data_IF_850999107923
#
_entry.id   IF_850999107923
#
_cell.length_a   1.000
_cell.length_b   1.000
_cell.length_c   1.000
_cell.angle_alpha   90.00
_cell.angle_beta   90.00
_cell.angle_gamma   90.00
#
_symmetry.space_group_name_H-M   'P 1'
#
loop_
_entity.id
_entity.type
_entity.pdbx_description
1 polymer ?
#
# COMPACT_ATOMS: atom_id res chain seq x y z
N UNK A 1 -0.72 -0.64 -29.81
CA UNK A 1 -0.77 -0.64 -28.34
C UNK A 1 0.25 0.76 -27.59
N UNK A 2 -0.09 1.81 -26.57
CA UNK A 2 0.91 2.44 -26.57
C UNK A 2 1.97 2.10 -25.27
N UNK A 3 2.89 1.48 -25.79
CA UNK A 3 4.11 1.48 -25.04
C UNK A 3 4.78 2.20 -23.87
N UNK A 4 3.37 2.67 -23.20
CA UNK A 4 3.76 3.56 -21.85
C UNK A 4 5.23 2.90 -20.94
N UNK A 5 6.19 3.90 -21.05
CA UNK A 5 7.78 2.88 -20.59
C UNK A 5 6.72 3.27 -19.14
N UNK A 6 7.18 2.11 -17.85
CA UNK A 6 6.82 2.36 -16.47
C UNK A 6 7.67 3.49 -15.60
N UNK A 7 7.03 3.29 -14.95
CA UNK A 7 7.12 4.69 -13.74
C UNK A 7 8.49 4.18 -12.91
N UNK A 8 7.98 2.95 -12.72
CA UNK A 8 9.19 1.72 -11.65
C UNK A 8 9.33 0.77 -12.90
N UNK A 9 10.73 0.71 -12.76
CA UNK A 9 11.13 -1.09 -13.37
C UNK A 9 12.03 -1.14 -12.57
N UNK A 10 12.02 -2.37 -12.33
CA UNK A 10 13.11 -3.12 -11.62
C UNK A 10 13.71 -4.44 -12.69
N UNK A 11 14.58 -4.42 -13.31
CA UNK A 11 15.25 -5.81 -13.81
C UNK A 11 16.30 -6.47 -12.89
N UNK A 12 16.13 -7.59 -12.71
CA UNK A 12 16.96 -8.85 -12.30
C UNK A 12 17.67 -8.95 -10.66
N UNK A 13 16.99 -7.85 -9.78
CA UNK A 13 17.47 -7.67 -8.66
C UNK A 13 17.72 -8.24 -7.84
N UNK A 14 18.75 -8.40 -6.97
CA UNK A 14 19.14 -9.05 -5.95
C UNK A 14 19.42 -8.21 -5.10
N UNK A 15 19.02 -8.79 -3.93
CA UNK A 15 19.48 -8.06 -2.53
C UNK A 15 19.91 -9.36 -1.47
N UNK A 16 21.46 -9.05 -0.70
CA UNK A 16 21.66 -9.41 0.03
C UNK A 16 21.86 -8.94 1.33
N UNK A 17 21.25 -8.86 2.70
CA UNK A 17 22.30 -8.33 4.07
C UNK A 17 23.53 -8.44 3.96
N UNK A 18 24.45 -7.89 4.91
CA UNK A 18 26.08 -8.06 5.35
C UNK A 18 25.47 -9.33 6.41
N UNK A 19 25.02 -10.39 6.86
CA UNK A 19 24.48 -10.92 7.28
C UNK A 19 24.70 -12.46 6.30
N UNK A 20 24.74 -12.08 5.14
CA UNK A 20 24.36 -13.41 4.54
C UNK A 20 22.92 -13.70 3.95
N UNK A 21 21.58 -12.64 4.51
CA UNK A 21 20.73 -13.47 4.56
C UNK A 21 20.11 -12.80 2.94
N UNK A 22 19.32 -13.39 1.83
CA UNK A 22 18.90 -13.02 0.96
C UNK A 22 17.27 -12.57 0.66
N UNK A 23 17.69 -11.15 1.04
CA UNK A 23 15.84 -10.76 1.21
C UNK A 23 15.46 -10.28 -0.19
N UNK A 24 16.03 -10.25 -1.42
CA UNK A 24 15.46 -10.45 -2.83
C UNK A 24 16.18 -11.08 -3.99
N UNK A 25 15.63 -12.10 -4.85
CA UNK A 25 16.58 -12.91 -5.47
C UNK A 25 15.33 -12.74 -6.60
N UNK A 26 16.59 -12.12 -7.74
CA UNK A 26 15.94 -11.93 -9.49
C UNK A 26 14.65 -11.73 -9.52
N UNK A 27 14.41 -10.17 -8.99
CA UNK A 27 13.05 -9.44 -8.82
C UNK A 27 12.99 -8.45 -10.13
N UNK A 28 11.80 -9.39 -11.02
CA UNK A 28 11.53 -8.45 -11.98
C UNK A 28 10.24 -7.80 -11.82
N UNK A 29 9.78 -6.47 -12.52
CA UNK A 29 8.66 -5.63 -11.97
C UNK A 29 9.00 -4.33 -12.42
N UNK A 30 7.60 -3.94 -13.48
CA UNK A 30 7.49 -2.75 -13.78
C UNK A 30 5.68 -2.46 -12.98
N UNK A 31 6.17 -1.10 -12.79
CA UNK A 31 4.75 -0.42 -12.31
C UNK A 31 4.56 0.90 -13.15
N UNK A 32 3.20 1.30 -13.60
CA UNK A 32 3.36 2.07 -14.35
C UNK A 32 2.63 3.64 -13.62
N UNK A 33 2.74 4.58 -14.33
CA UNK A 33 2.22 5.79 -13.69
C UNK A 33 0.58 5.55 -13.19
N UNK A 34 0.46 6.26 -12.51
CA UNK A 34 -1.23 6.60 -11.25
C UNK A 34 -1.99 4.98 -11.02
N UNK A 35 -1.41 3.85 -11.15
CA UNK A 35 -1.32 2.71 -10.80
C UNK A 35 -1.71 2.73 -9.22
N UNK A 36 -2.87 1.60 -9.09
CA UNK A 36 -2.57 1.02 -7.17
C UNK A 36 -2.20 0.24 -7.37
N UNK A 37 -1.21 -0.47 -6.32
CA UNK A 37 -0.40 -1.77 -6.27
C UNK A 37 0.09 -2.16 -5.00
N UNK A 38 -0.81 -3.36 -4.70
CA UNK A 38 -0.04 -4.41 -3.44
C UNK A 38 0.72 -4.96 -3.72
N UNK A 39 1.68 -4.94 -3.20
CA UNK A 39 3.06 -5.91 -2.69
C UNK A 39 2.53 -6.77 -1.12
N UNK A 40 2.29 -7.79 -1.33
CA UNK A 40 1.66 -9.32 -0.22
C UNK A 40 2.43 -10.02 -0.74
N UNK A 41 2.16 -10.64 0.89
CA UNK A 41 3.34 -11.67 1.14
C UNK A 41 3.68 -12.09 2.87
N UNK A 42 3.68 -13.30 3.21
CA UNK A 42 4.50 -13.63 4.31
C UNK A 42 5.53 -12.84 5.47
N UNK A 43 6.17 -12.40 6.10
CA UNK A 43 7.13 -11.42 7.52
C UNK A 43 8.36 -12.46 6.79
N UNK A 44 9.42 -11.66 6.20
CA UNK A 44 10.45 -12.03 6.07
C UNK A 44 10.17 -11.95 4.28
N UNK A 45 9.68 -12.16 3.53
CA UNK A 45 9.08 -11.98 1.71
C UNK A 45 10.18 -11.24 1.07
N UNK A 46 10.83 -10.32 1.65
CA UNK A 46 11.56 -9.56 0.95
C UNK A 46 10.81 -7.95 0.88
N UNK A 47 9.53 -7.84 1.08
CA UNK A 47 8.55 -6.50 1.00
C UNK A 47 8.59 -5.36 1.34
N UNK A 48 9.77 -5.00 2.66
CA UNK A 48 10.22 -4.02 3.08
C UNK A 48 11.19 -3.51 2.70
N UNK A 49 12.30 -4.52 2.24
CA UNK A 49 13.69 -4.49 1.36
C UNK A 49 13.38 -3.89 -0.11
N UNK A 50 12.19 -4.53 -0.39
CA UNK A 50 12.03 -4.05 -2.15
C UNK A 50 11.50 -2.57 -2.21
N UNK A 51 10.34 -2.41 -1.33
CA UNK A 51 10.16 -0.94 -1.66
C UNK A 51 11.62 0.41 -0.68
N UNK A 52 12.65 -0.48 0.00
CA UNK A 52 13.44 0.42 0.21
C UNK A 52 14.53 0.47 -1.08
N UNK A 53 14.32 -0.04 -1.98
CA UNK A 53 14.89 -0.21 -3.21
C UNK A 53 14.34 1.13 -4.03
N UNK A 54 13.38 1.54 -4.11
CA UNK A 54 12.97 2.28 -4.98
C UNK A 54 13.56 3.67 -4.18
N UNK A 55 13.59 4.18 -3.15
CA UNK A 55 14.32 5.25 -2.59
C UNK A 55 15.45 5.45 -2.51
N UNK A 56 16.26 4.21 -2.89
CA UNK A 56 17.87 4.14 -2.72
C UNK A 56 18.24 3.98 -0.84
N UNK A 57 17.31 3.97 -0.01
CA UNK A 57 17.82 3.70 1.67
C UNK A 57 18.39 2.77 0.94
N UNK A 58 18.58 1.12 0.56
CA UNK A 58 18.59 -0.03 0.23
C UNK A 58 19.15 -0.13 -1.39
N UNK A 59 20.03 -0.21 -1.71
CA UNK A 59 20.98 -0.61 -3.24
C UNK A 59 21.25 -2.16 -3.37
N UNK A 60 20.16 -2.42 -4.17
CA UNK A 60 20.67 -3.52 -4.60
C UNK A 60 21.96 -4.44 -4.90
N UNK A 61 22.62 -5.44 -4.69
CA UNK A 61 23.58 -6.17 -4.87
C UNK A 61 23.76 -6.29 -6.28
N UNK A 62 22.82 -6.52 -7.50
CA UNK A 62 22.83 -7.06 -8.44
C UNK A 62 21.63 -6.49 -9.62
N UNK A 63 21.51 -6.34 -10.60
CA UNK A 63 20.28 -5.65 -11.38
C UNK A 63 20.68 -3.95 -11.36
N UNK A 64 19.08 -3.94 -11.86
CA UNK A 64 18.96 -2.02 -12.13
C UNK A 64 17.68 -2.19 -11.47
N UNK A 65 17.49 -0.86 -10.79
CA UNK A 65 16.16 0.23 -11.10
C UNK A 65 15.69 1.35 -11.37
N UNK A 66 14.97 1.67 -12.05
CA UNK A 66 14.74 2.70 -12.97
C UNK A 66 13.29 3.54 -12.37
N UNK A 67 13.69 5.22 -12.19
CA UNK A 67 12.32 5.38 -12.04
C UNK A 67 12.60 6.87 -13.01
N UNK A 68 11.23 6.61 -13.44
CA UNK A 68 10.59 7.86 -14.50
C UNK A 68 11.75 7.65 -15.87
N UNK A 69 12.07 6.52 -16.04
CA UNK A 69 13.46 5.97 -16.96
C UNK A 69 14.87 6.48 -16.57
N UNK A 70 15.24 6.73 -15.54
CA UNK A 70 16.64 7.24 -15.13
C UNK A 70 16.91 6.22 -14.01
N UNK A 71 18.17 5.37 -13.71
CA UNK A 71 18.67 4.32 -13.19
C UNK A 71 18.80 5.43 -11.91
N UNK A 72 18.37 4.80 -10.52
CA UNK A 72 18.79 5.13 -9.65
C UNK A 72 20.37 4.97 -9.04
N UNK A 73 21.11 4.22 -9.82
CA UNK A 73 22.48 4.04 -8.68
C UNK A 73 23.36 5.17 -8.51
N UNK A 74 22.93 6.18 -10.12
CA UNK A 74 23.90 7.26 -9.15
C UNK A 74 23.08 8.76 -8.74
N UNK A 75 22.14 8.39 -8.26
CA UNK A 75 20.90 9.43 -7.47
C UNK A 75 21.29 9.14 -6.01
N UNK A 76 21.10 10.32 -5.04
CA UNK A 76 21.19 10.16 -4.04
C UNK A 76 20.29 10.17 -3.47
N UNK A 77 19.83 9.57 -2.07
CA UNK A 77 18.28 9.21 -1.68
C UNK A 77 17.98 10.66 -1.29
N UNK A 78 18.62 11.66 -0.93
CA UNK A 78 17.77 13.07 -0.80
C UNK A 78 16.73 13.36 -2.61
N UNK A 79 17.74 12.94 -3.49
CA UNK A 79 16.88 13.48 -4.73
C UNK A 79 16.16 12.44 -5.50
N UNK A 80 16.17 11.01 -4.45
CA UNK A 80 14.96 9.77 -4.65
C UNK A 80 13.41 10.54 -4.08
N UNK A 81 14.28 10.88 -2.57
CA UNK A 81 13.01 10.75 -1.78
C UNK A 81 11.80 12.38 -2.30
N UNK A 82 12.11 13.37 -3.35
CA UNK A 82 11.61 13.93 -3.87
C UNK A 82 10.68 12.90 -4.91
N UNK A 83 11.29 12.16 -5.62
CA UNK A 83 10.02 11.80 -6.84
C UNK A 83 9.28 10.52 -5.70
N UNK A 84 10.11 9.36 -4.56
CA UNK A 84 9.61 8.15 -4.17
C UNK A 84 9.18 8.88 -2.39
N UNK A 85 8.07 8.84 -1.94
CA UNK A 85 7.67 9.14 -0.75
C UNK A 85 7.12 7.72 -0.12
N UNK A 86 7.99 7.13 1.36
CA UNK A 86 7.56 6.41 1.62
C UNK A 86 6.93 6.70 3.11
N UNK A 87 6.19 6.30 3.76
CA UNK A 87 5.44 5.70 5.24
C UNK A 87 5.64 4.63 5.64
N UNK A 88 6.31 4.25 6.48
CA UNK A 88 6.57 3.90 7.11
C UNK A 88 5.92 3.07 8.24
N UNK A 89 5.97 1.49 8.17
CA UNK A 89 4.79 0.88 9.68
C UNK A 89 4.43 1.64 11.06
N UNK A 90 5.90 1.96 11.30
CA UNK A 90 6.03 2.89 12.58
C UNK A 90 6.75 4.26 12.31
N UNK A 91 5.12 5.21 11.99
CA UNK A 91 6.04 6.43 11.51
C UNK A 91 6.40 7.32 12.67
N UNK A 92 5.87 6.56 14.05
CA UNK A 92 7.01 7.96 15.04
C UNK A 92 8.50 7.90 15.24
N UNK A 93 8.97 6.78 14.44
CA UNK A 93 10.41 6.77 14.42
C UNK A 93 10.96 7.74 13.12
N UNK A 94 9.79 8.51 12.44
CA UNK A 94 10.28 9.21 11.25
C UNK A 94 10.06 10.56 11.47
N UNK A 95 9.62 11.23 12.75
CA UNK A 95 9.69 12.55 13.55
C UNK A 95 10.64 12.62 14.69
N UNK A 96 11.51 13.74 14.13
CA UNK A 96 12.45 14.16 15.47
C UNK A 96 12.90 15.47 15.31
N UNK A 97 11.80 16.30 15.04
CA UNK A 97 12.03 17.58 15.08
C UNK A 97 11.81 18.27 16.39
N UNK A 98 12.15 19.56 16.81
CA UNK A 98 11.67 19.54 18.07
C UNK A 98 10.03 20.49 18.02
N UNK A 99 9.66 20.94 17.12
CA UNK A 99 8.29 21.28 16.84
C UNK A 99 8.10 20.71 15.94
N UNK A 100 6.47 20.64 15.42
CA UNK A 100 5.60 20.09 14.17
C UNK A 100 5.91 20.81 12.94
N UNK A 101 6.08 22.36 13.09
CA UNK A 101 6.57 23.01 12.16
C UNK A 101 7.58 23.00 11.36
N UNK A 102 8.83 22.55 12.63
CA UNK A 102 10.24 22.50 12.10
C UNK A 102 10.11 20.83 11.65
N UNK A 103 9.88 20.13 11.63
CA UNK A 103 9.77 18.49 10.84
C UNK A 103 8.89 18.79 9.58
N UNK A 104 7.81 19.61 9.28
CA UNK A 104 7.63 20.16 7.94
C UNK A 104 9.09 20.71 7.13
N UNK A 105 9.27 21.82 7.76
CA UNK A 105 10.18 22.38 7.24
C UNK A 105 11.66 21.63 6.28
N UNK A 106 11.93 20.95 7.89
CA UNK A 106 13.10 20.13 7.69
C UNK A 106 13.15 18.76 6.12
N UNK A 107 11.39 18.48 6.18
CA UNK A 107 11.31 17.52 4.75
C UNK A 107 11.34 18.53 3.77
N UNK A 108 10.83 19.76 3.56
CA UNK A 108 10.85 20.63 2.51
C UNK A 108 12.48 20.98 1.95
N UNK A 109 13.49 20.97 2.84
CA UNK A 109 15.11 21.24 2.85
C UNK A 109 15.43 20.30 1.31
N UNK A 110 15.44 19.27 0.88
CA UNK A 110 15.61 18.85 -0.26
C UNK A 110 14.95 19.22 -1.45
N UNK A 111 14.01 20.42 -1.47
CA UNK A 111 13.34 20.83 -2.44
C UNK A 111 13.90 22.42 -3.32
N UNK A 112 14.53 22.94 -2.41
CA UNK A 112 15.44 24.27 -2.85
C UNK A 112 14.70 25.44 -2.76
N UNK A 113 13.23 25.52 -1.71
CA UNK A 113 11.97 26.47 -1.76
C UNK A 113 12.81 27.59 -1.37
N UNK A 114 12.64 28.52 -2.14
CA UNK A 114 12.55 30.17 -1.33
C UNK A 114 11.75 29.80 0.02
N UNK A 115 12.05 30.58 1.02
CA UNK A 115 11.54 31.01 2.40
C UNK A 115 10.21 31.05 2.39
N UNK A 116 9.78 32.28 1.44
CA UNK A 116 7.90 32.25 0.83
C UNK A 116 7.05 31.34 0.22
N UNK A 117 7.94 30.51 -0.90
CA UNK A 117 7.41 29.36 -0.45
C UNK A 117 7.35 27.87 0.15
N UNK A 118 8.06 27.87 1.08
CA UNK A 118 8.21 27.05 1.95
C UNK A 118 7.39 27.28 3.03
N UNK A 119 7.34 28.42 3.56
CA UNK A 119 6.49 29.12 4.51
C UNK A 119 5.16 28.46 4.02
N UNK A 120 4.23 29.02 2.86
CA UNK A 120 3.17 28.67 1.96
C UNK A 120 2.79 27.12 2.24
N UNK A 121 3.92 26.48 1.74
CA UNK A 121 3.76 25.03 2.11
C UNK A 121 3.74 24.20 3.17
N UNK A 122 3.97 24.41 4.22
CA UNK A 122 4.11 24.76 5.87
C UNK A 122 2.43 24.36 5.85
N UNK A 123 2.58 26.02 5.93
CA UNK A 123 0.97 26.56 6.15
C UNK A 123 -0.23 25.41 5.65
N UNK A 124 -0.17 25.38 4.16
CA UNK A 124 -1.30 25.07 3.52
C UNK A 124 -1.14 23.04 4.13
N UNK A 125 -0.07 22.38 4.52
CA UNK A 125 0.14 20.70 4.55
C UNK A 125 -0.32 20.79 5.92
N UNK A 126 -0.16 21.87 7.01
CA UNK A 126 -0.29 21.55 8.16
C UNK A 126 -2.31 21.45 8.62
N UNK A 127 -2.77 22.69 7.48
CA UNK A 127 -4.28 22.98 7.61
C UNK A 127 -4.53 21.66 6.62
N UNK A 128 -4.17 21.02 6.01
CA UNK A 128 -4.76 19.75 5.33
C UNK A 128 -4.94 18.54 6.04
N UNK A 129 -3.75 18.22 7.17
CA UNK A 129 -3.68 17.37 8.13
C UNK A 129 -4.70 17.97 9.56
N UNK A 130 -5.09 19.02 9.70
CA UNK A 130 -5.70 19.48 10.92
C UNK A 130 -4.62 19.33 12.55
N UNK A 131 -3.32 20.03 11.69
CA UNK A 131 -2.09 20.00 12.42
C UNK A 131 -1.76 21.31 13.03
N UNK A 132 -2.41 22.43 12.13
CA UNK A 132 -2.48 23.81 12.80
C UNK A 132 -2.34 24.33 13.87
N UNK A 133 -2.85 23.71 14.90
CA UNK A 133 -3.05 24.12 16.27
C UNK A 133 -2.24 23.43 17.04
N UNK A 134 -1.43 22.37 16.57
CA UNK A 134 -0.46 22.39 17.10
C UNK A 134 0.81 22.49 16.86
N UNK A 135 1.20 23.33 15.63
CA UNK A 135 2.48 23.70 14.90
C UNK A 135 4.19 24.03 15.64
N UNK A 136 3.73 24.98 16.71
CA UNK A 136 4.83 25.19 17.89
C UNK A 136 5.14 23.76 19.22
N UNK A 137 4.10 22.81 18.67
CA UNK A 137 3.99 21.63 20.08
C UNK A 137 5.12 20.81 19.42
N UNK A 138 6.01 19.76 20.32
CA UNK A 138 6.65 19.11 20.11
C UNK A 138 5.77 17.93 19.39
N UNK A 139 6.73 17.38 18.67
CA UNK A 139 5.89 16.17 18.26
C UNK A 139 5.67 14.90 19.09
N UNK A 140 6.60 15.09 20.22
CA UNK A 140 6.26 13.92 21.43
C UNK A 140 5.29 14.14 22.17
N UNK A 141 4.62 15.05 22.01
CA UNK A 141 3.55 15.78 22.86
C UNK A 141 1.98 15.14 22.00
N UNK A 142 2.18 14.67 20.53
CA UNK A 142 0.73 14.22 20.34
C UNK A 142 0.19 12.84 20.48
N UNK A 143 -0.63 12.49 20.06
CA UNK A 143 -1.22 11.24 20.28
C UNK A 143 -0.36 10.25 19.17
N UNK A 144 -1.13 8.70 19.65
CA UNK A 144 -0.65 8.31 18.40
C UNK A 144 -1.12 8.58 16.85
N UNK A 145 -2.32 8.89 16.41
CA UNK A 145 -2.74 9.06 15.53
C UNK A 145 -2.53 10.67 14.92
N UNK A 146 -1.95 11.78 15.97
CA UNK A 146 -2.08 12.53 15.57
C UNK A 146 -0.14 12.68 14.98
N UNK A 147 0.97 11.78 15.58
CA UNK A 147 2.46 11.85 14.76
C UNK A 147 2.03 10.81 13.79
N UNK A 148 1.19 9.94 13.47
CA UNK A 148 0.81 9.40 12.15
C UNK A 148 0.58 10.31 11.12
N UNK A 149 -0.65 11.72 11.57
CA UNK A 149 -1.02 12.68 10.59
C UNK A 149 0.39 13.00 10.42
N UNK A 150 1.62 13.69 11.52
CA UNK A 150 2.48 14.24 11.30
C UNK A 150 3.49 13.63 10.13
N UNK A 151 3.92 12.58 10.36
CA UNK A 151 4.46 11.60 9.52
C UNK A 151 4.13 11.31 7.99
N UNK A 152 2.68 11.18 7.81
CA UNK A 152 2.08 11.31 6.60
C UNK A 152 2.50 12.68 5.71
N UNK A 153 2.12 13.98 6.90
CA UNK A 153 2.21 15.31 6.67
C UNK A 153 3.84 16.32 5.78
N UNK A 154 4.94 15.03 6.21
CA UNK A 154 6.00 15.79 5.91
C UNK A 154 6.78 14.80 4.90
N UNK A 155 5.93 13.56 4.81
CA UNK A 155 6.23 13.29 3.51
C UNK A 155 5.37 14.08 2.17
N UNK A 156 3.91 14.29 2.37
CA UNK A 156 3.33 15.09 1.41
C UNK A 156 3.55 16.10 1.24
N UNK A 157 4.11 16.98 1.83
CA UNK A 157 4.46 18.25 1.84
C UNK A 157 5.71 18.17 0.41
N UNK A 158 6.18 17.32 -0.10
CA UNK A 158 7.52 17.39 -0.76
C UNK A 158 6.75 16.97 -2.32
N UNK A 159 5.15 16.65 -2.07
CA UNK A 159 4.53 16.27 -3.41
C UNK A 159 5.10 15.22 -4.16
N UNK A 160 5.58 14.17 -3.38
CA UNK A 160 6.21 12.45 -4.32
C UNK A 160 5.37 12.42 -5.59
N UNK A 161 5.31 11.71 -6.81
CA UNK A 161 4.92 10.98 -7.54
C UNK A 161 4.06 9.67 -7.22
N UNK A 162 5.47 9.25 -6.63
CA UNK A 162 5.55 7.97 -6.07
C UNK A 162 4.99 7.85 -4.22
N UNK A 163 4.32 7.15 -3.94
CA UNK A 163 3.84 7.05 -2.61
C UNK A 163 3.42 5.74 -2.06
N UNK A 164 4.43 5.14 -0.98
CA UNK A 164 4.80 3.96 -0.53
C UNK A 164 4.41 4.25 0.66
N UNK A 165 3.35 2.98 1.08
CA UNK A 165 2.86 2.86 2.94
C UNK A 165 3.29 1.38 2.56
N UNK A 166 4.47 1.64 4.29
CA UNK A 166 4.73 -0.01 4.22
C UNK A 166 3.55 -0.10 5.81
N UNK A 167 2.73 -1.49 5.53
CA UNK A 167 1.53 -1.91 6.53
C UNK A 167 0.95 -0.84 6.86
N UNK A 168 -0.19 0.53 6.55
CA UNK A 168 -0.92 1.23 6.68
C UNK A 168 -2.32 1.05 7.52
N UNK A 169 -2.55 -0.11 7.51
CA UNK A 169 -3.99 -0.33 8.05
C UNK A 169 -3.43 -1.23 9.70
N UNK A 170 -2.54 -1.89 10.10
CA UNK A 170 -2.06 -2.19 11.12
C UNK A 170 -2.33 -1.60 12.12
N UNK A 171 -3.39 -2.33 13.03
CA UNK A 171 -3.00 -1.16 14.64
C UNK A 171 -4.23 -0.13 14.53
N UNK A 172 -4.65 0.10 13.18
CA UNK A 172 -5.53 1.44 13.12
C UNK A 172 -7.10 0.85 13.31
N UNK A 173 -7.63 2.08 13.99
CA UNK A 173 -9.05 2.02 14.09
C UNK A 173 -9.86 2.35 12.58
N UNK A 174 -11.66 2.32 12.75
CA UNK A 174 -12.06 2.03 11.67
C UNK A 174 -11.77 3.95 10.76
N UNK A 175 -11.84 4.43 12.13
CA UNK A 175 -11.33 6.24 11.68
C UNK A 175 -10.13 6.43 10.87
N UNK A 176 -9.18 5.57 11.52
CA UNK A 176 -8.07 5.97 10.49
C UNK A 176 -8.04 5.28 9.44
N UNK A 177 -8.69 4.34 9.22
CA UNK A 177 -8.79 3.08 8.25
C UNK A 177 -9.54 4.24 6.94
N UNK A 178 -10.58 5.00 7.71
CA UNK A 178 -11.26 5.98 6.27
C UNK A 178 -10.64 6.98 5.69
N UNK A 179 -9.69 7.68 6.79
CA UNK A 179 -8.95 8.69 6.63
C UNK A 179 -7.92 8.11 5.72
N UNK A 180 -7.18 6.94 5.91
CA UNK A 180 -6.54 6.56 5.19
C UNK A 180 -6.79 6.02 3.68
N UNK A 181 -8.29 5.42 3.33
CA UNK A 181 -8.86 5.02 2.43
C UNK A 181 -8.87 6.47 1.40
N UNK A 182 -9.61 7.35 2.34
CA UNK A 182 -9.75 8.68 1.59
C UNK A 182 -8.57 9.35 0.97
N UNK A 183 -7.48 9.59 1.45
CA UNK A 183 -6.29 10.00 1.52
C UNK A 183 -5.71 9.27 0.01
N UNK A 184 -5.97 7.88 -0.17
CA UNK A 184 -5.26 7.19 -1.16
C UNK A 184 -6.23 7.83 -2.34
N UNK A 185 -7.58 7.87 -2.47
CA UNK A 185 -8.56 7.94 -3.37
C UNK A 185 -8.68 9.07 -3.95
N UNK A 186 -7.94 10.27 -3.15
CA UNK A 186 -7.69 11.63 -3.00
C UNK A 186 -6.07 11.70 -3.86
N UNK A 187 -5.23 10.95 -3.49
CA UNK A 187 -3.62 10.96 -4.58
C UNK A 187 -3.82 10.12 -5.89
N UNK A 188 -5.46 8.95 -5.72
CA UNK A 188 -5.10 8.15 -7.29
C UNK A 188 -6.18 9.47 -8.26
N UNK A 189 -6.92 10.44 -7.94
CA UNK A 189 -7.27 11.60 -9.09
C UNK A 189 -6.44 12.33 -9.22
N UNK A 190 -5.12 12.56 -8.07
CA UNK A 190 -4.11 13.40 -8.52
C UNK A 190 -3.09 12.60 -9.77
N UNK A 191 -3.76 11.35 -10.12
CA UNK A 191 -2.64 10.53 -10.90
C UNK A 191 -1.29 9.87 -10.07
N UNK A 192 -1.31 9.76 -8.74
CA UNK A 192 -0.29 9.83 -7.95
C UNK A 192 -0.05 7.86 -8.48
N UNK A 193 0.93 7.48 -8.10
CA UNK A 193 1.28 5.71 -8.42
C UNK A 193 1.48 5.51 -7.03
N UNK A 194 0.52 4.88 -6.73
CA UNK A 194 -0.01 4.22 -5.05
C UNK A 194 1.06 2.97 -4.84
N UNK A 195 1.84 2.41 -3.94
CA UNK A 195 1.88 1.07 -3.82
C UNK A 195 1.43 1.05 -2.21
N UNK A 196 1.02 -0.19 -1.65
CA UNK A 196 0.88 -0.40 -0.88
C UNK A 196 1.06 -1.76 0.14
N UNK A 197 1.82 -1.52 0.62
CA UNK A 197 2.42 -3.44 1.46
C UNK A 197 1.46 -3.44 2.61
N UNK A 198 0.62 -4.62 2.18
CA UNK A 198 0.02 -5.32 3.28
C UNK A 198 0.32 -6.70 3.15
N UNK A 199 -0.53 -7.16 4.45
CA UNK A 199 -0.92 -8.58 4.91
C UNK A 199 -2.52 -8.75 5.01
N UNK A 200 -3.02 -7.97 5.08
CA UNK A 200 -4.60 -7.43 4.76
C UNK A 200 -5.27 -7.46 3.60
N UNK A 201 -5.75 -8.86 3.70
CA UNK A 201 -6.31 -9.81 2.54
C UNK A 201 -7.64 -9.09 2.31
N UNK A 202 -8.43 -8.65 3.11
CA UNK A 202 -10.00 -7.87 2.70
C UNK A 202 -9.64 -6.38 2.84
N UNK A 203 -8.61 -6.03 3.13
CA UNK A 203 -8.19 -4.68 2.53
C UNK A 203 -7.65 -4.63 0.80
N UNK A 204 -6.92 -5.67 1.16
CA UNK A 204 -6.58 -5.48 -0.55
C UNK A 204 -7.59 -5.79 -1.73
N UNK A 205 -8.47 -7.07 -1.53
CA UNK A 205 -9.53 -7.23 -2.10
C UNK A 205 -10.38 -5.93 -2.23
N UNK A 206 -10.87 -5.18 -0.94
CA UNK A 206 -11.70 -3.80 -1.44
C UNK A 206 -11.17 -3.03 -2.11
N UNK A 207 -9.53 -2.73 -2.17
CA UNK A 207 -8.94 -1.60 -1.93
C UNK A 207 -7.99 -1.57 -3.59
N UNK A 208 -7.63 -2.94 -3.52
CA UNK A 208 -6.55 -2.49 -4.36
C UNK A 208 -6.28 -3.41 -6.27
N UNK A 209 -6.89 -3.22 -7.10
CA UNK A 209 -6.91 -3.51 -8.49
C UNK A 209 -5.61 -4.79 -8.67
N UNK A 210 -4.75 -4.25 -8.47
CA UNK A 210 -3.37 -5.31 -9.00
C UNK A 210 -2.72 -5.58 -7.66
N UNK A 211 -2.56 -6.57 -7.49
CA UNK A 211 -1.25 -7.44 -6.43
C UNK A 211 0.20 -8.45 -7.31
N UNK A 212 1.28 -7.61 -6.34
CA UNK A 212 1.88 -8.04 -6.46
C UNK A 212 2.48 -9.49 -5.10
N UNK A 213 2.25 -11.04 -5.27
CA UNK A 213 2.85 -11.40 -4.25
C UNK A 213 4.08 -12.23 -4.10
N UNK A 214 4.48 -11.57 -3.03
CA UNK A 214 5.71 -12.41 -2.97
C UNK A 214 5.96 -13.25 -1.66
N UNK A 215 7.07 -14.34 -2.24
CA UNK A 215 7.28 -15.59 -1.13
C UNK A 215 8.94 -15.92 -1.50
N UNK A 216 9.71 -15.98 -0.53
CA UNK A 216 11.08 -16.66 -0.06
C UNK A 216 11.99 -15.44 -1.17
N UNK A 217 11.82 -14.32 -1.19
CA UNK A 217 12.29 -13.38 -1.62
C UNK A 217 12.42 -13.10 -3.30
N UNK A 218 11.22 -13.72 -3.27
CA UNK A 218 10.87 -13.34 -4.75
C UNK A 218 9.38 -13.04 -4.75
N UNK A 219 9.14 -12.53 -6.56
CA UNK A 219 7.93 -12.22 -6.83
C UNK A 219 7.29 -13.60 -7.86
N UNK A 220 6.14 -14.68 -6.93
CA UNK A 220 5.99 -15.41 -7.05
C UNK A 220 4.21 -15.45 -8.14
N UNK A 221 3.78 -14.03 -7.93
CA UNK A 221 2.45 -14.15 -8.94
C UNK A 221 2.42 -11.94 -8.89
N UNK A 222 1.98 -11.65 -10.37
CA UNK A 222 1.90 -10.04 -9.96
C UNK A 222 0.73 -10.00 -11.07
N UNK A 223 -0.64 -9.69 -10.36
CA UNK A 223 -1.87 -9.44 -11.66
C UNK A 223 -2.76 -9.10 -10.65
N UNK A 224 -4.49 -9.14 -11.08
CA UNK A 224 -5.62 -8.62 -10.30
C UNK A 224 -5.93 -9.62 -9.52
N UNK A 225 -6.06 -8.32 -8.09
CA UNK A 225 -5.68 -8.92 -7.16
C UNK A 225 -7.00 -10.07 -6.66
N UNK A 226 -7.79 -10.15 -6.96
CA UNK A 226 -9.19 -10.97 -7.11
C UNK A 226 -8.54 -12.23 -7.45
N UNK A 227 -8.20 -12.29 -9.02
CA UNK A 227 -7.74 -13.50 -8.84
C UNK A 227 -6.38 -14.15 -8.19
N UNK A 228 -5.50 -13.38 -8.16
CA UNK A 228 -3.75 -14.09 -7.01
C UNK A 228 -4.35 -14.12 -5.75
N UNK A 229 -5.87 -13.41 -4.87
CA UNK A 229 -5.99 -13.83 -3.63
C UNK A 229 -7.31 -14.64 -2.98
N UNK A 230 -7.60 -15.14 -4.36
CA UNK A 230 -8.79 -16.22 -4.24
C UNK A 230 -7.95 -17.84 -4.56
N UNK A 231 -6.82 -17.60 -5.21
CA UNK A 231 -5.95 -18.94 -5.62
C UNK A 231 -5.34 -19.49 -4.12
N UNK A 232 -6.05 -20.55 -4.13
CA UNK A 232 -5.58 -21.28 -2.62
C UNK A 232 -3.83 -21.40 -2.57
N UNK A 233 -3.49 -22.05 -4.01
CA UNK A 233 -2.12 -22.64 -4.06
C UNK A 233 -1.24 -21.37 -4.13
N UNK A 234 -1.60 -20.32 -4.32
CA UNK A 234 -0.82 -18.78 -4.25
C UNK A 234 -0.79 -18.65 -2.71
N UNK A 235 -2.29 -18.68 -2.10
CA UNK A 235 -2.59 -18.37 -1.01
C UNK A 235 -1.52 -19.13 -0.16
N UNK A 236 -1.90 -20.23 -0.21
CA UNK A 236 -1.16 -21.31 0.77
C UNK A 236 0.66 -20.94 0.68
N UNK A 237 1.20 -20.98 -0.03
CA UNK A 237 2.49 -20.32 -0.88
C UNK A 237 3.10 -19.41 0.01
N UNK A 238 2.36 -18.43 0.44
CA UNK A 238 2.88 -17.56 0.87
C UNK A 238 1.96 -17.31 2.79
N UNK A 239 1.67 -18.43 3.31
CA UNK A 239 1.01 -18.77 4.14
C UNK A 239 -0.11 -17.53 4.76
N UNK A 240 -0.58 -16.87 3.53
CA UNK A 240 -1.77 -15.68 3.57
C UNK A 240 -3.14 -16.86 4.05
N UNK A 241 -4.08 -15.78 4.62
CA UNK A 241 -5.81 -16.94 5.08
C UNK A 241 -6.23 -16.43 3.29
N UNK A 242 -7.23 -17.56 3.25
CA UNK A 242 -8.26 -17.18 1.92
C UNK A 242 -9.23 -15.84 2.64
N UNK A 243 -9.68 -15.15 1.71
CA UNK A 243 -10.56 -13.94 2.02
C UNK A 243 -11.76 -14.59 2.43
N UNK A 244 -12.54 -13.92 3.50
CA UNK A 244 -13.39 -14.56 4.26
C UNK A 244 -14.82 -14.85 3.56
N UNK A 245 -15.39 -14.20 2.22
CA UNK A 245 -15.77 -14.23 1.51
C UNK A 245 -15.42 -16.05 0.93
N UNK A 246 -14.32 -16.01 0.77
CA UNK A 246 -14.02 -17.13 0.10
C UNK A 246 -14.04 -18.28 0.97
N UNK A 247 -14.12 -18.37 2.32
CA UNK A 247 -13.63 -18.88 3.09
C UNK A 247 -16.01 -19.86 3.29
N UNK A 248 -15.89 -18.34 3.44
CA UNK A 248 -17.76 -18.60 3.70
C UNK A 248 -18.89 -19.32 2.51
N UNK A 249 -18.13 -19.06 1.07
CA UNK A 249 -18.70 -19.60 -0.40
C UNK A 249 -18.05 -21.11 -0.13
N UNK A 250 -17.23 -21.75 0.47
CA UNK A 250 -16.90 -23.31 1.12
C UNK A 250 -17.79 -23.58 1.80
N UNK A 251 -18.08 -22.83 2.68
CA UNK A 251 -18.82 -23.61 3.75
C UNK A 251 -20.44 -23.29 3.33
N UNK A 252 -20.32 -22.97 2.05
CA UNK A 252 -21.97 -23.24 2.02
C UNK A 252 -21.71 -24.02 0.61
N UNK A 253 -21.20 -24.71 -0.04
CA UNK A 253 -20.62 -25.13 -1.08
C UNK A 253 -20.96 -26.47 -0.02
N UNK A 254 -20.53 -27.06 1.18
CA UNK A 254 -20.23 -27.86 1.98
C UNK A 254 -21.62 -28.42 2.30
N UNK A 255 -22.00 -27.47 2.20
CA UNK A 255 -23.99 -27.70 2.48
C UNK A 255 -24.41 -27.38 1.85
N UNK A 256 -24.31 -27.98 0.47
CA UNK A 256 -25.03 -28.08 -0.67
C UNK A 256 -25.69 -27.07 -1.23
N UNK A 257 -24.95 -25.65 -0.77
CA UNK A 257 -25.63 -24.57 -1.79
C UNK A 257 -24.83 -23.62 -2.55
N UNK A 258 -25.19 -24.14 -3.50
CA UNK A 258 -23.77 -23.44 -4.91
C UNK A 258 -24.01 -21.78 -5.18
N UNK A 259 -23.00 -21.74 -4.14
CA UNK A 259 -22.89 -20.24 -4.63
C UNK A 259 -21.89 -19.89 -5.79
N UNK A 260 -21.48 -19.19 -6.40
CA UNK A 260 -20.79 -18.39 -7.39
C UNK A 260 -19.66 -18.14 -6.89
N UNK A 261 -18.28 -18.36 -7.66
CA UNK A 261 -17.37 -18.30 -7.12
C UNK A 261 -16.50 -16.95 -7.72
N UNK A 262 -17.79 -15.93 -8.84
CA UNK A 262 -17.54 -14.82 -8.95
C UNK A 262 -17.83 -13.73 -7.87
N UNK A 263 -18.79 -14.40 -6.83
CA UNK A 263 -18.98 -13.29 -5.82
C UNK A 263 -18.03 -13.33 -4.73
N UNK A 264 -17.26 -12.16 -4.70
CA UNK A 264 -16.12 -11.80 -4.04
C UNK A 264 -16.42 -10.54 -3.58
N UNK A 265 -17.63 -10.21 -3.04
CA UNK A 265 -17.96 -8.92 -2.01
C UNK A 265 -18.87 -9.30 -0.87
N UNK A 266 -18.85 -9.32 0.63
CA UNK A 266 -19.97 -9.17 1.16
C UNK A 266 -21.11 -8.48 0.36
N UNK A 267 -21.51 -7.62 0.01
CA UNK A 267 -22.54 -7.21 -0.81
C UNK A 267 -22.99 -8.27 -1.64
N UNK A 268 -22.33 -8.70 -2.74
CA UNK A 268 -23.19 -9.45 -3.45
C UNK A 268 -23.45 -10.64 -3.17
N UNK A 269 -22.49 -11.37 -2.06
CA UNK A 269 -22.95 -12.32 -1.29
C UNK A 269 -24.16 -12.18 -0.24
N UNK A 270 -24.16 -10.92 -0.17
CA UNK A 270 -25.75 -10.86 0.91
C UNK A 270 -27.00 -11.04 -0.20
N UNK A 271 -26.75 -10.29 -1.29
CA UNK A 271 -27.87 -10.03 -2.18
C UNK A 271 -28.05 -11.63 -2.88
N UNK A 272 -27.19 -12.62 -2.67
CA UNK A 272 -27.05 -14.04 -3.59
C UNK A 272 -27.95 -14.60 -1.89
N UNK A 273 -27.54 -14.46 -0.82
CA UNK A 273 -28.33 -14.91 0.15
C UNK A 273 -29.92 -14.74 0.12
N UNK A 274 -29.87 -13.48 0.03
CA UNK A 274 -31.55 -12.91 0.06
C UNK A 274 -32.45 -13.76 -1.03
N UNK A 275 -31.84 -13.88 -2.13
CA UNK A 275 -32.20 -14.47 -3.38
C UNK A 275 -32.50 -15.64 -3.20
N UNK A 276 -31.49 -16.83 -2.52
CA UNK A 276 -31.39 -18.30 -2.55
C UNK A 276 -32.72 -18.44 -1.26
N UNK A 277 -32.73 -17.51 -0.20
CA UNK A 277 -33.51 -17.68 1.08
C UNK A 277 -35.21 -17.76 0.68
N UNK A 278 -35.17 -16.56 -0.47
CA UNK A 278 -36.72 -16.11 -0.91
C UNK A 278 -37.37 -17.28 -1.56
N UNK A 279 -36.37 -17.92 -2.86
CA UNK A 279 -36.78 -18.95 -3.47
C UNK A 279 -36.92 -20.38 -3.22
N UNK A 280 -36.01 -20.68 -1.84
CA UNK A 280 -36.06 -21.73 -1.00
C UNK A 280 -37.97 -21.21 -0.34
N UNK A 281 -38.33 -20.33 0.68
CA UNK A 281 -39.13 -20.13 0.74
C UNK A 281 -40.81 -20.21 -0.07
N UNK A 282 -40.92 -19.78 -1.22
CA UNK A 282 -41.45 -19.84 -2.24
C UNK A 282 -41.64 -21.75 -2.64
N UNK A 283 -40.37 -22.29 -2.76
CA UNK A 283 -40.90 -23.80 -3.00
C UNK A 283 -41.76 -24.45 -1.91
N UNK A 284 -41.25 -24.14 -0.64
CA UNK A 284 -41.89 -24.92 0.66
C UNK A 284 -43.27 -23.98 0.96
N UNK A 285 -44.03 -22.98 0.60
CA UNK A 285 -45.34 -22.67 0.34
C UNK A 285 -46.08 -23.12 -0.65
N UNK A 286 -45.20 -23.48 -1.95
CA UNK A 286 -45.77 -24.32 -3.54
C UNK A 286 -45.94 -26.06 -2.52
N UNK A 287 -45.10 -26.54 -2.24
CA UNK A 287 -45.73 -27.83 -1.93
C UNK A 287 -46.68 -28.03 -0.88
N UNK A 288 -47.37 -27.17 -0.49
CA UNK A 288 -48.26 -27.66 0.59
C UNK A 288 -49.59 -26.42 0.25
N UNK A 289 -49.93 -26.71 -1.28
CA UNK A 289 -51.23 -26.15 -1.56
C UNK A 289 -51.29 -27.08 -2.81
#
# INVERSE_FOLDING_TARGET
MSTEFPLILANDIDYTYPNGSVALKKINLNILKGELVGIMGKNGAGKTTLIRTFNGLIRPTTGSIYINGENIKSKTVGTLSQKVGIIFQNPQHQVFSNTIEEEIKFSLKSLNLNKKESQVRVDTILKNFDLEKYRERSPLNLSGGETKKLAVASIFCRNPEILIFDEPTLGQDAKEIEFFINLIKNEQKNVKTIIIVTHNIEFAMEFIPRTILMSDSQIIADGPTHKILTNEFLVNKTSLILPQINQFNRALHDIGINCPLTITSKKNMIEFLIGYLKNKSNRVIGENL
#
